data_IF_415892529548
#
_entry.id   IF_415892529548
#
_cell.length_a   1.000
_cell.length_b   1.000
_cell.length_c   1.000
_cell.angle_alpha   90.00
_cell.angle_beta   90.00
_cell.angle_gamma   90.00
#
_symmetry.space_group_name_H-M   'P 1'
#
loop_
_entity.id
_entity.type
_entity.pdbx_description
1 polymer ?
#
# COMPACT_ATOMS: atom_id res chain seq x y z
N UNK A 1 -16.07 44.01 -24.26
CA UNK A 1 -14.84 43.98 -23.42
C UNK A 1 -15.24 42.47 -23.09
N UNK A 2 -14.69 41.63 -23.46
CA UNK A 2 -14.70 40.14 -23.17
C UNK A 2 -13.95 39.74 -21.83
N UNK A 3 -15.57 39.47 -20.98
CA UNK A 3 -14.34 38.71 -19.55
C UNK A 3 -13.95 37.32 -19.56
N UNK A 4 -12.03 37.11 -19.39
CA UNK A 4 -11.73 35.91 -19.44
C UNK A 4 -12.30 35.44 -18.01
N UNK A 5 -12.54 34.14 -17.81
CA UNK A 5 -12.84 33.67 -17.03
C UNK A 5 -11.75 32.75 -16.41
N UNK A 6 -10.47 32.77 -15.82
CA UNK A 6 -9.83 31.80 -15.23
C UNK A 6 -10.40 30.89 -14.47
N UNK A 7 -10.77 29.48 -15.27
CA UNK A 7 -11.35 28.54 -14.14
C UNK A 7 -9.65 28.28 -13.42
N UNK A 8 -9.98 28.25 -11.93
CA UNK A 8 -9.07 27.35 -11.26
C UNK A 8 -8.78 26.10 -11.76
N UNK A 9 -7.11 25.88 -11.84
CA UNK A 9 -7.02 24.36 -12.07
C UNK A 9 -7.08 23.91 -10.93
N UNK A 10 -8.05 22.73 -10.69
CA UNK A 10 -8.02 21.99 -9.75
C UNK A 10 -6.68 21.29 -9.41
N UNK A 11 -6.45 21.80 -8.23
CA UNK A 11 -4.79 21.20 -7.60
C UNK A 11 -4.95 19.75 -7.46
N UNK A 12 -4.12 19.05 -8.61
CA UNK A 12 -3.66 18.18 -8.08
C UNK A 12 -3.52 17.30 -6.99
N UNK A 13 -3.93 16.44 -6.34
CA UNK A 13 -3.85 15.82 -5.41
C UNK A 13 -4.04 14.52 -5.35
N UNK A 14 -2.90 13.95 -5.40
CA UNK A 14 -2.45 12.52 -5.85
C UNK A 14 -1.99 11.77 -4.50
N UNK A 15 -2.70 12.23 -2.91
CA UNK A 15 -2.36 11.61 -2.05
C UNK A 15 -2.67 10.05 -2.01
N UNK A 16 -1.68 8.93 -1.88
CA UNK A 16 -1.76 7.46 -1.85
C UNK A 16 -1.77 6.97 -0.57
N UNK A 17 -2.46 5.65 -0.03
CA UNK A 17 -1.48 5.14 1.41
C UNK A 17 -2.02 3.34 0.52
N UNK A 18 -1.08 2.98 0.82
CA UNK A 18 -1.04 1.44 1.55
C UNK A 18 -1.09 1.51 2.86
N UNK A 19 -2.45 0.32 3.33
CA UNK A 19 -2.28 0.12 4.79
C UNK A 19 -2.80 -1.40 5.06
N UNK A 20 -2.14 -2.22 5.70
CA UNK A 20 -1.71 -3.63 5.93
C UNK A 20 -2.25 -3.52 7.67
N UNK A 21 -2.61 -5.00 7.69
CA UNK A 21 -3.45 -5.86 9.14
C UNK A 21 -2.56 -6.92 9.14
N UNK A 22 -1.68 -6.14 9.89
CA UNK A 22 -0.42 -7.55 10.63
C UNK A 22 -0.38 -7.88 12.01
N UNK A 23 -0.59 -8.78 11.86
CA UNK A 23 -0.93 -10.02 13.11
C UNK A 23 0.25 -11.04 13.07
N UNK A 24 1.64 -11.43 13.88
CA UNK A 24 2.63 -12.40 14.00
C UNK A 24 3.18 -12.75 12.99
N UNK A 25 3.53 -11.44 11.85
CA UNK A 25 4.19 -12.48 10.84
C UNK A 25 3.33 -12.74 9.79
N UNK A 26 1.85 -12.18 9.60
CA UNK A 26 1.28 -12.77 8.76
C UNK A 26 0.59 -11.19 8.27
N UNK A 27 0.80 -10.74 6.90
CA UNK A 27 -0.47 -9.85 6.29
C UNK A 27 -1.76 -10.19 6.19
N UNK A 28 -2.84 -10.15 7.17
CA UNK A 28 -4.02 -10.40 7.10
C UNK A 28 -5.06 -10.02 5.64
N UNK A 29 -5.02 -8.51 6.00
CA UNK A 29 -5.75 -7.73 4.74
C UNK A 29 -5.35 -6.56 4.46
N UNK A 30 -5.30 -5.39 3.54
CA UNK A 30 -5.06 -4.62 3.41
C UNK A 30 -6.04 -3.06 2.84
N UNK A 31 -5.47 -2.36 3.01
CA UNK A 31 -6.60 -1.35 2.24
C UNK A 31 -5.53 0.01 1.32
N UNK A 32 -6.08 0.20 0.15
CA UNK A 32 -5.62 0.64 -1.00
C UNK A 32 -6.25 2.23 -1.26
N UNK A 33 -6.09 3.16 -0.81
CA UNK A 33 -7.02 4.91 -0.73
C UNK A 33 -5.82 5.82 -1.88
N UNK A 34 -6.42 5.93 -2.54
CA UNK A 34 -5.71 6.59 -3.75
C UNK A 34 -6.69 8.44 -3.93
N UNK A 35 -6.24 9.37 -4.92
CA UNK A 35 -6.80 10.18 -5.39
C UNK A 35 -7.36 11.21 -3.54
N UNK A 36 -6.33 11.43 -2.99
CA UNK A 36 -7.05 12.37 -1.61
C UNK A 36 -6.07 13.31 -1.86
N UNK A 37 -6.13 14.72 -0.88
CA UNK A 37 -4.99 15.83 -1.24
C UNK A 37 -3.96 15.37 -0.64
N UNK A 38 -3.96 14.42 0.44
CA UNK A 38 -2.35 14.51 0.82
C UNK A 38 -2.45 12.59 1.14
N UNK A 39 -0.84 12.23 1.17
CA UNK A 39 -1.18 10.65 1.74
C UNK A 39 -1.59 10.51 3.23
N UNK A 40 -1.15 11.98 3.94
CA UNK A 40 -2.36 11.09 5.73
C UNK A 40 -3.72 11.21 5.30
N UNK A 41 -4.22 11.97 4.94
CA UNK A 41 -5.58 11.29 3.96
C UNK A 41 -6.28 10.42 3.80
N UNK A 42 -4.97 9.72 2.73
CA UNK A 42 -5.70 8.38 2.29
C UNK A 42 -5.24 7.74 3.27
N UNK A 43 -4.08 7.60 3.84
CA UNK A 43 -3.97 6.53 5.24
C UNK A 43 -4.89 6.39 5.99
N UNK A 44 -5.43 7.31 6.26
CA UNK A 44 -6.67 7.49 7.59
C UNK A 44 -7.76 6.78 6.68
N UNK A 45 -7.88 7.16 5.31
CA UNK A 45 -9.16 6.31 5.06
C UNK A 45 -9.24 4.90 5.11
N UNK A 46 -7.30 4.61 5.14
CA UNK A 46 -7.31 2.94 4.49
C UNK A 46 -7.41 2.47 5.80
N UNK A 47 -6.88 3.20 6.70
CA UNK A 47 -7.34 2.52 8.52
C UNK A 47 -8.44 2.60 8.77
N UNK A 48 -9.16 3.85 8.20
CA UNK A 48 -11.02 3.63 8.40
C UNK A 48 -11.30 2.36 7.76
N UNK A 49 -10.93 2.30 6.80
CA UNK A 49 -11.50 0.80 6.13
C UNK A 49 -11.00 -0.40 7.18
N UNK A 50 -10.01 -0.84 7.35
CA UNK A 50 -9.73 -1.63 8.18
C UNK A 50 -10.10 -1.94 9.01
N UNK A 51 -10.16 -0.58 9.94
CA UNK A 51 -11.20 -0.66 11.35
C UNK A 51 -12.08 -1.01 11.13
N UNK A 52 -13.35 -0.61 10.15
CA UNK A 52 -14.80 -1.25 10.08
C UNK A 52 -14.83 -3.05 9.62
N UNK A 53 -13.68 -3.27 9.09
CA UNK A 53 -13.25 -4.65 9.75
C UNK A 53 -13.16 -5.27 10.69
N UNK A 54 -12.56 -4.72 11.60
CA UNK A 54 -12.16 -4.95 13.01
C UNK A 54 -10.64 -5.09 12.97
N UNK A 55 -9.90 -4.60 12.38
CA UNK A 55 -8.20 -4.84 12.63
C UNK A 55 -7.88 -4.03 13.48
N UNK A 56 -8.76 -3.12 13.95
CA UNK A 56 -8.55 -2.02 14.81
C UNK A 56 -8.73 -2.39 16.67
N UNK A 57 -9.04 -3.65 16.58
CA UNK A 57 -9.61 -4.26 17.72
C UNK A 57 -9.43 -5.56 17.49
N UNK A 58 -8.35 -6.29 16.70
CA UNK A 58 -8.16 -7.28 16.60
C UNK A 58 -8.35 -8.38 17.75
N UNK A 59 -7.27 -9.12 18.04
CA UNK A 59 -6.99 -10.39 19.18
C UNK A 59 -6.16 -9.45 20.14
N UNK A 60 -7.30 -9.36 21.42
CA UNK A 60 -6.87 -8.71 22.82
C UNK A 60 -6.98 -8.00 22.35
N UNK A 61 -7.60 -6.93 22.08
CA UNK A 61 -8.08 -5.35 22.10
C UNK A 61 -7.20 -4.91 20.92
N UNK A 62 -6.15 -5.80 20.53
CA UNK A 62 -4.75 -4.83 19.85
C UNK A 62 -5.22 -4.42 17.84
N UNK A 63 -4.57 -2.84 18.04
CA UNK A 63 -4.74 -2.54 16.63
C UNK A 63 -3.52 -3.40 15.77
N UNK A 64 -3.89 -3.58 15.25
CA UNK A 64 -3.16 -4.68 13.94
C UNK A 64 -2.40 -3.77 12.44
N UNK A 65 -3.13 -2.75 12.55
CA UNK A 65 -3.28 -1.60 10.60
C UNK A 65 -1.71 -1.35 11.08
N UNK A 66 -1.23 -1.14 10.08
CA UNK A 66 0.06 -0.37 9.62
C UNK A 66 0.21 -0.02 8.31
N UNK A 67 0.43 1.25 8.34
CA UNK A 67 1.01 2.63 7.15
C UNK A 67 2.04 1.25 6.46
N UNK A 68 1.96 0.79 4.84
CA UNK A 68 3.13 0.57 4.79
C UNK A 68 3.91 0.84 3.46
N UNK A 69 3.08 1.59 2.82
CA UNK A 69 3.58 2.74 1.54
C UNK A 69 2.90 3.66 1.29
N UNK A 70 3.01 4.80 1.18
CA UNK A 70 2.59 6.11 1.08
C UNK A 70 3.08 6.72 -0.30
N UNK A 71 2.10 7.81 -1.33
CA UNK A 71 2.41 8.42 -1.92
C UNK A 71 2.12 9.81 -2.42
N UNK A 72 2.60 10.50 -2.52
CA UNK A 72 2.32 12.13 -3.07
C UNK A 72 2.15 12.34 -4.32
N UNK A 73 2.21 11.73 -5.45
CA UNK A 73 2.31 11.45 -6.57
C UNK A 73 0.76 11.75 -7.19
N UNK A 74 0.82 12.72 -7.82
CA UNK A 74 -1.06 13.37 -8.59
C UNK A 74 -1.26 12.21 -9.60
N UNK A 75 -0.28 11.72 -10.33
CA UNK A 75 -0.83 10.17 -11.01
C UNK A 75 0.50 9.40 -10.70
N UNK A 76 0.25 8.16 -10.78
CA UNK A 76 1.04 6.78 -10.11
C UNK A 76 0.47 5.45 -10.88
N UNK A 77 1.46 4.70 -11.02
CA UNK A 77 1.74 3.43 -11.71
C UNK A 77 1.64 2.39 -10.63
N UNK A 78 0.51 1.61 -9.98
CA UNK A 78 0.61 0.68 -8.87
C UNK A 78 0.17 -0.10 -8.94
N UNK A 79 1.44 -1.04 -7.89
CA UNK A 79 1.78 -2.72 -7.91
C UNK A 79 1.19 -2.86 -6.16
N UNK A 80 0.52 -3.59 -6.24
CA UNK A 80 0.78 -4.60 -5.47
C UNK A 80 0.98 -5.87 -4.88
N UNK A 81 1.87 -6.62 -4.03
CA UNK A 81 2.18 -7.81 -4.10
C UNK A 81 1.96 -8.45 -3.07
N UNK A 82 1.69 -9.89 -3.26
CA UNK A 82 1.92 -10.88 -2.37
C UNK A 82 2.55 -12.06 -2.30
N UNK A 83 3.01 -12.21 -1.28
CA UNK A 83 3.87 -13.20 -0.98
C UNK A 83 3.28 -14.46 -0.27
N UNK A 84 3.41 -15.70 -0.11
CA UNK A 84 3.24 -16.53 0.64
C UNK A 84 4.67 -18.05 0.67
N UNK A 85 4.49 -18.05 1.67
CA UNK A 85 6.09 -18.37 2.19
C UNK A 85 6.54 -19.03 3.21
N UNK A 86 7.57 -19.89 3.17
CA UNK A 86 7.91 -20.44 4.87
C UNK A 86 9.07 -19.90 4.72
N UNK A 87 9.04 -19.29 6.99
CA UNK A 87 10.27 -18.87 7.05
C UNK A 87 11.42 -20.11 7.26
N UNK A 88 12.47 -19.43 7.90
CA UNK A 88 13.65 -20.15 8.13
C UNK A 88 13.29 -21.52 9.19
N UNK A 89 12.66 -21.45 9.73
CA UNK A 89 11.96 -22.16 11.00
C UNK A 89 10.52 -23.07 10.13
N UNK A 90 10.34 -22.87 8.81
CA UNK A 90 9.29 -23.87 8.62
C UNK A 90 8.05 -23.43 8.65
N UNK A 91 7.50 -21.99 9.41
CA UNK A 91 6.38 -21.29 9.89
C UNK A 91 5.92 -20.71 8.38
N UNK A 92 4.53 -21.07 7.71
CA UNK A 92 3.97 -20.41 6.93
C UNK A 92 3.92 -18.85 6.95
N UNK A 93 3.62 -18.06 6.42
CA UNK A 93 4.05 -16.66 6.16
C UNK A 93 3.33 -16.01 4.88
N UNK A 94 2.53 -14.75 5.06
CA UNK A 94 1.85 -14.60 4.19
C UNK A 94 2.84 -12.52 5.02
N UNK A 95 2.93 -12.15 3.18
CA UNK A 95 3.66 -10.89 3.48
C UNK A 95 3.09 -10.07 2.07
N UNK A 96 3.42 -8.94 2.10
CA UNK A 96 2.62 -7.95 1.37
C UNK A 96 3.51 -6.21 1.02
N UNK A 97 3.59 -6.50 -0.29
CA UNK A 97 4.23 -5.33 -0.54
C UNK A 97 3.15 -3.90 -1.54
N UNK A 98 3.54 -2.56 -1.35
CA UNK A 98 2.62 -2.07 -2.09
C UNK A 98 3.79 -1.28 -2.44
N UNK A 99 3.70 -0.54 -4.22
CA UNK A 99 4.39 0.34 -4.67
C UNK A 99 4.23 1.46 -5.59
N UNK A 100 4.47 2.43 -5.51
CA UNK A 100 3.48 3.64 -6.65
C UNK A 100 5.35 3.71 -7.43
N UNK A 101 4.37 3.81 -8.59
CA UNK A 101 5.89 5.26 -9.50
C UNK A 101 5.19 5.84 -10.37
N UNK A 102 5.94 7.40 -10.70
CA UNK A 102 5.29 8.04 -11.81
C UNK A 102 5.63 7.85 -13.24
N UNK A 103 6.82 6.69 -13.18
CA UNK A 103 7.47 6.46 -14.20
C UNK A 103 6.81 5.31 -15.23
N UNK A 104 6.88 4.23 -14.39
CA UNK A 104 6.55 2.71 -15.17
C UNK A 104 5.85 1.87 -14.12
N UNK A 105 4.84 0.75 -14.63
CA UNK A 105 4.73 -0.36 -13.57
C UNK A 105 5.83 -1.24 -13.22
N UNK A 106 6.78 -0.93 -13.88
CA UNK A 106 8.46 -1.90 -13.75
C UNK A 106 8.94 -1.09 -12.38
N UNK A 107 9.14 0.03 -12.53
CA UNK A 107 9.18 0.66 -11.04
C UNK A 107 8.34 0.88 -9.72
N UNK A 108 7.03 0.73 -9.89
CA UNK A 108 5.91 0.47 -9.15
C UNK A 108 6.07 -1.13 -8.59
N UNK A 109 6.82 -1.68 -9.33
CA UNK A 109 7.01 -3.68 -9.03
C UNK A 109 8.04 -3.42 -8.32
N UNK A 110 9.37 -2.75 -8.74
CA UNK A 110 10.65 -2.47 -7.88
C UNK A 110 10.09 -1.89 -6.55
N UNK A 111 9.84 -0.85 -6.31
CA UNK A 111 9.45 -0.20 -5.28
C UNK A 111 8.34 -1.17 -4.62
N UNK A 112 7.52 -1.92 -5.05
CA UNK A 112 6.83 -2.74 -4.11
C UNK A 112 7.53 -3.92 -3.45
N UNK A 113 9.00 -4.62 -4.16
CA UNK A 113 9.35 -5.14 -3.67
C UNK A 113 10.49 -4.93 -2.49
N UNK A 114 10.81 -3.86 -2.74
CA UNK A 114 11.63 -3.07 -1.75
C UNK A 114 11.04 -3.22 -0.33
N UNK A 115 9.61 -2.59 -0.61
CA UNK A 115 8.47 -2.29 0.06
C UNK A 115 8.52 -3.31 1.25
N UNK A 116 7.87 -4.34 0.94
CA UNK A 116 7.83 -5.79 1.30
C UNK A 116 9.06 -6.24 1.89
N UNK A 117 10.34 -6.03 1.46
CA UNK A 117 11.48 -6.68 2.52
C UNK A 117 11.35 -5.61 3.49
N UNK A 118 11.36 -4.37 2.97
CA UNK A 118 11.37 -3.48 4.70
C UNK A 118 10.72 -3.79 5.57
N UNK A 119 9.71 -4.41 5.68
CA UNK A 119 8.83 -4.41 6.49
C UNK A 119 8.85 -6.54 6.94
N UNK A 120 9.58 -7.12 5.89
CA UNK A 120 9.52 -8.66 6.42
C UNK A 120 11.39 -8.95 6.01
N UNK A 121 12.37 -8.37 6.78
CA UNK A 121 13.63 -9.03 6.35
C UNK A 121 13.93 -10.21 6.40
N UNK A 122 13.19 -11.58 6.76
CA UNK A 122 13.27 -12.55 6.45
C UNK A 122 12.82 -13.17 4.65
N UNK A 123 12.29 -11.97 4.52
CA UNK A 123 11.72 -12.18 3.02
C UNK A 123 13.18 -12.16 1.72
N UNK A 124 13.08 -13.29 1.28
CA UNK A 124 14.41 -12.65 -0.05
C UNK A 124 13.46 -12.97 -1.61
N UNK A 125 13.57 -12.08 -2.12
CA UNK A 125 13.06 -11.98 -3.88
C UNK A 125 13.49 -12.84 -4.57
N UNK A 126 14.55 -13.36 -4.36
CA UNK A 126 15.49 -14.62 -5.00
C UNK A 126 14.89 -15.51 -4.58
N UNK A 127 14.54 -16.47 -3.76
CA UNK A 127 13.66 -17.03 -2.85
C UNK A 127 12.46 -17.59 -2.89
N UNK A 128 11.88 -16.59 -2.39
CA UNK A 128 10.45 -16.41 -2.31
C UNK A 128 10.06 -16.02 -3.37
N UNK A 129 8.87 -15.95 -3.90
CA UNK A 129 8.14 -15.84 -5.26
C UNK A 129 6.88 -15.32 -4.43
N UNK A 130 6.34 -14.12 -5.52
CA UNK A 130 5.26 -13.26 -5.06
C UNK A 130 3.76 -13.41 -6.77
N UNK A 131 3.86 -12.66 -5.97
CA UNK A 131 2.55 -12.40 -7.18
C UNK A 131 1.76 -11.05 -6.85
N UNK A 132 1.76 -10.44 -8.30
CA UNK A 132 1.09 -9.23 -8.32
C UNK A 132 -0.66 -9.62 -8.22
N UNK A 133 -1.32 -8.88 -7.23
CA UNK A 133 -2.50 -8.79 -6.72
C UNK A 133 -3.14 -7.42 -7.12
N UNK A 134 -2.91 -6.84 -7.39
CA UNK A 134 -3.21 -5.29 -7.98
C UNK A 134 -2.44 -4.36 -9.05
N UNK A 135 -2.67 -4.26 -9.69
CA UNK A 135 -1.69 -3.55 -11.26
C UNK A 135 -2.62 -2.81 -11.89
N UNK A 136 -2.95 -1.30 -11.52
CA UNK A 136 -3.65 0.07 -12.38
C UNK A 136 -2.64 1.28 -11.81
N UNK A 137 -3.52 2.46 -13.23
CA UNK A 137 -2.97 3.85 -12.91
C UNK A 137 -3.94 4.74 -12.20
N UNK A 138 -3.35 5.69 -11.34
CA UNK A 138 -4.61 7.04 -11.11
C UNK A 138 -3.66 8.25 -11.91
#
# INVERSE_FOLDING_TARGET
MTLLVCLPAAALAGGAACVMAKFQGQTMDYALVYGKRHPVEAQEAAEAELREKGYANYYKNLDVMRAQNLSKLDHAYVIVIRSEFEDVRGKSRSAMGCGFSAGSYRDAELDAVRDLQAYFWGWKPDLHAYQVVRKFQY
#
